data_IF_221101077430
#
_entry.id   IF_221101077430
#
_cell.length_a   1.000
_cell.length_b   1.000
_cell.length_c   1.000
_cell.angle_alpha   90.00
_cell.angle_beta   90.00
_cell.angle_gamma   90.00
#
_symmetry.space_group_name_H-M   'P 1'
#
loop_
_entity.id
_entity.type
_entity.pdbx_description
1 polymer ?
#
# COMPACT_ATOMS: atom_id res chain seq x y z
N UNK A 1 -38.94 26.73 -37.86
CA UNK A 1 -37.26 27.84 -36.96
C UNK A 1 -38.00 26.41 -35.60
N UNK A 2 -36.88 25.34 -35.59
CA UNK A 2 -36.50 25.03 -34.24
C UNK A 2 -35.16 24.47 -34.35
N UNK A 3 -34.05 24.79 -34.40
CA UNK A 3 -32.86 24.15 -33.81
C UNK A 3 -32.47 24.01 -32.29
N UNK A 4 -32.49 22.58 -32.34
CA UNK A 4 -32.51 22.16 -30.56
C UNK A 4 -30.80 22.25 -30.47
N UNK A 5 -30.59 23.20 -29.50
CA UNK A 5 -29.36 23.90 -29.19
C UNK A 5 -29.25 22.31 -28.14
N UNK A 6 -28.40 21.04 -28.43
CA UNK A 6 -28.05 20.33 -27.49
C UNK A 6 -26.81 21.42 -26.70
N UNK A 7 -27.42 21.19 -25.44
CA UNK A 7 -26.93 21.93 -24.40
C UNK A 7 -25.41 21.57 -24.10
N UNK A 8 -24.42 22.36 -24.08
CA UNK A 8 -23.13 21.91 -23.89
C UNK A 8 -22.58 21.50 -22.69
N UNK A 9 -23.86 21.39 -21.63
CA UNK A 9 -23.48 21.42 -20.02
C UNK A 9 -23.63 19.53 -19.72
N UNK A 10 -23.82 19.21 -20.69
CA UNK A 10 -23.93 17.23 -20.42
C UNK A 10 -22.26 17.11 -20.85
N UNK A 11 -21.56 17.70 -21.54
CA UNK A 11 -20.09 17.02 -22.05
C UNK A 11 -19.57 17.61 -20.74
N UNK A 12 -19.48 18.16 -20.35
CA UNK A 12 -18.63 19.20 -18.99
C UNK A 12 -18.78 17.98 -17.51
N UNK A 13 -20.07 17.33 -17.55
CA UNK A 13 -20.42 16.32 -16.29
C UNK A 13 -19.55 15.27 -16.52
N UNK A 14 -19.20 15.05 -17.72
CA UNK A 14 -18.76 13.56 -18.42
C UNK A 14 -16.86 13.54 -17.96
N UNK A 15 -16.47 15.09 -18.05
CA UNK A 15 -15.08 15.12 -17.60
C UNK A 15 -14.87 15.63 -15.93
N UNK A 16 -16.10 15.67 -15.39
CA UNK A 16 -15.87 15.71 -14.21
C UNK A 16 -15.69 14.47 -13.29
N UNK A 17 -16.15 13.09 -14.15
CA UNK A 17 -16.47 11.75 -13.75
C UNK A 17 -14.72 11.27 -13.97
N UNK A 18 -13.85 11.82 -14.96
CA UNK A 18 -12.67 11.37 -14.89
C UNK A 18 -11.43 11.47 -13.21
N UNK A 19 -12.04 13.02 -13.09
CA UNK A 19 -11.40 12.91 -11.79
C UNK A 19 -11.86 11.80 -10.75
N UNK A 20 -11.71 10.50 -10.85
CA UNK A 20 -12.20 9.44 -9.68
C UNK A 20 -10.76 9.68 -8.70
N UNK A 21 -10.87 10.13 -7.57
CA UNK A 21 -9.77 10.15 -6.95
C UNK A 21 -10.04 8.25 -6.21
N UNK A 22 -8.45 8.34 -6.94
CA UNK A 22 -7.70 7.12 -6.71
C UNK A 22 -8.28 6.00 -5.28
N UNK A 23 -9.43 5.32 -5.21
CA UNK A 23 -9.87 4.75 -4.55
C UNK A 23 -9.02 4.17 -3.55
N UNK A 24 -8.25 4.70 -2.55
CA UNK A 24 -7.89 4.45 -1.16
C UNK A 24 -8.84 3.64 -0.62
N UNK A 25 -8.85 1.77 -0.46
CA UNK A 25 -9.55 1.17 0.26
C UNK A 25 -8.68 1.24 1.54
N UNK A 26 -9.53 1.32 2.49
CA UNK A 26 -8.53 1.08 3.71
C UNK A 26 -9.26 0.08 3.97
N UNK A 27 -8.95 -1.07 4.38
CA UNK A 27 -9.92 -2.16 4.81
C UNK A 27 -9.20 -2.59 6.21
N UNK A 28 -10.00 -2.87 6.78
CA UNK A 28 -9.56 -3.34 8.51
C UNK A 28 -9.49 -4.84 8.23
N UNK A 29 -8.11 -5.52 8.92
CA UNK A 29 -8.16 -6.63 8.62
C UNK A 29 -7.50 -7.55 10.39
N UNK A 30 -8.29 -8.50 10.60
CA UNK A 30 -7.60 -9.27 12.22
C UNK A 30 -6.07 -10.16 11.52
N UNK A 31 -5.25 -9.87 12.11
CA UNK A 31 -4.27 -10.78 12.45
C UNK A 31 -4.34 -11.55 13.76
N UNK A 32 -4.49 -12.71 13.90
CA UNK A 32 -3.84 -13.51 14.77
C UNK A 32 -2.71 -13.52 15.82
N UNK A 33 -2.66 -13.95 16.84
CA UNK A 33 -1.32 -13.96 17.83
C UNK A 33 -0.69 -14.43 16.98
N UNK A 34 1.01 -13.93 16.81
CA UNK A 34 1.86 -14.37 16.18
C UNK A 34 1.91 -14.86 14.92
N UNK A 35 1.09 -14.01 14.16
CA UNK A 35 0.56 -13.88 12.94
C UNK A 35 1.19 -13.22 12.10
N UNK A 36 1.16 -12.58 10.60
CA UNK A 36 1.29 -11.37 9.99
C UNK A 36 0.73 -11.28 8.79
N UNK A 37 0.38 -9.90 8.72
CA UNK A 37 -0.51 -9.40 7.39
C UNK A 37 0.93 -9.12 6.31
N UNK A 38 0.60 -9.15 5.40
CA UNK A 38 1.80 -8.69 4.10
C UNK A 38 1.30 -8.77 2.66
N UNK A 39 1.78 -7.61 2.12
CA UNK A 39 1.26 -7.00 0.91
C UNK A 39 2.59 -7.13 -0.09
N UNK A 40 2.25 -7.52 -1.03
CA UNK A 40 3.06 -7.46 -2.47
C UNK A 40 3.24 -6.32 -2.99
N UNK A 41 3.90 -5.69 -3.29
CA UNK A 41 4.24 -4.71 -4.47
C UNK A 41 5.08 -5.57 -5.81
N UNK A 42 4.58 -5.53 -6.72
CA UNK A 42 4.81 -6.43 -7.88
C UNK A 42 5.68 -5.19 -9.25
N UNK A 43 6.47 -5.52 -10.35
CA UNK A 43 6.99 -4.86 -11.19
C UNK A 43 7.54 -3.65 -10.77
N UNK A 44 7.73 -3.16 -9.63
CA UNK A 44 8.54 -1.80 -9.13
C UNK A 44 9.77 -1.84 -10.25
N UNK A 45 10.17 -0.04 -10.12
CA UNK A 45 11.15 0.37 -11.15
C UNK A 45 12.20 0.66 -10.19
N UNK A 46 13.31 0.87 -10.17
CA UNK A 46 14.23 1.68 -9.19
C UNK A 46 13.62 2.94 -8.76
N UNK A 47 13.77 3.63 -7.97
CA UNK A 47 13.53 5.21 -7.59
C UNK A 47 11.86 5.20 -7.65
N UNK A 48 10.63 4.18 -7.47
CA UNK A 48 9.72 4.45 -7.75
C UNK A 48 9.01 4.26 -5.50
N UNK A 49 8.50 4.61 -5.56
CA UNK A 49 7.71 4.90 -3.84
C UNK A 49 6.62 4.14 -3.16
N UNK A 50 7.20 3.31 -2.73
CA UNK A 50 5.91 2.80 -1.79
C UNK A 50 5.29 3.19 -0.27
N UNK A 51 4.42 3.46 -0.84
CA UNK A 51 3.55 5.05 0.67
C UNK A 51 2.33 3.17 1.44
N UNK A 52 2.89 3.27 2.57
CA UNK A 52 1.91 2.12 3.15
C UNK A 52 1.42 3.18 4.56
N UNK A 53 -0.16 2.84 4.51
CA UNK A 53 -0.52 3.63 6.11
C UNK A 53 -1.13 2.66 6.66
N UNK A 54 -0.95 2.69 8.42
CA UNK A 54 -1.80 1.57 9.24
C UNK A 54 -2.03 2.47 10.53
N UNK A 55 -2.86 1.61 10.99
CA UNK A 55 -3.22 1.82 12.21
C UNK A 55 -3.66 0.70 13.03
N UNK A 56 -3.12 -0.14 13.91
CA UNK A 56 -3.73 -0.72 15.07
C UNK A 56 -4.77 -0.45 15.89
N UNK A 57 -6.51 -1.20 15.82
CA UNK A 57 -7.10 -0.58 15.82
C UNK A 57 -7.62 -1.04 17.60
N UNK A 58 -7.12 -2.77 17.75
CA UNK A 58 -7.38 -3.26 18.70
C UNK A 58 -5.72 -4.60 18.57
N UNK A 59 -5.33 -4.68 19.85
CA UNK A 59 -4.28 -5.68 19.96
C UNK A 59 -3.25 -4.48 20.18
N UNK A 60 -1.57 -5.54 20.59
CA UNK A 60 -0.14 -4.99 20.72
C UNK A 60 0.07 -4.19 19.81
N UNK A 61 1.07 -3.29 19.91
CA UNK A 61 2.15 -2.23 19.09
C UNK A 61 2.81 -3.90 18.14
N UNK A 62 2.59 -3.64 16.82
CA UNK A 62 3.26 -4.53 15.69
C UNK A 62 4.96 -3.85 15.00
N UNK A 63 5.67 -4.73 14.74
CA UNK A 63 6.70 -4.58 14.02
C UNK A 63 6.53 -4.54 12.30
N UNK A 64 6.64 -3.59 11.48
CA UNK A 64 6.43 -3.54 10.11
C UNK A 64 7.86 -3.04 9.61
N UNK A 65 8.22 -3.84 8.39
CA UNK A 65 9.06 -3.67 7.87
C UNK A 65 8.99 -4.42 6.07
N UNK A 66 9.74 -3.51 5.59
CA UNK A 66 9.98 -3.58 3.84
C UNK A 66 11.60 -4.87 3.71
N UNK A 67 11.14 -5.77 2.81
CA UNK A 67 12.34 -7.02 2.40
C UNK A 67 11.75 -7.40 0.97
N UNK A 68 12.25 -7.58 0.39
CA UNK A 68 12.20 -8.45 -0.66
C UNK A 68 11.50 -9.93 -0.34
N UNK A 69 11.07 -11.01 -1.67
CA UNK A 69 10.33 -11.87 -1.59
C UNK A 69 11.17 -13.14 -0.32
N UNK A 70 12.20 -12.98 -1.25
CA UNK A 70 13.60 -14.07 -0.04
C UNK A 70 13.71 -14.37 0.84
N UNK A 71 13.81 -12.68 1.17
CA UNK A 71 14.68 -11.84 2.92
C UNK A 71 12.85 -12.41 3.90
N UNK A 72 11.33 -12.22 2.83
CA UNK A 72 10.40 -12.46 3.60
C UNK A 72 9.97 -14.24 3.95
N UNK A 73 10.92 -14.47 3.07
CA UNK A 73 10.66 -16.44 3.39
C UNK A 73 11.13 -16.60 4.44
N UNK A 74 12.56 -15.90 4.69
CA UNK A 74 13.43 -16.27 5.25
C UNK A 74 13.11 -16.24 6.65
N UNK A 75 12.66 -14.59 6.65
CA UNK A 75 12.07 -14.16 8.32
C UNK A 75 10.20 -14.73 8.92
N UNK A 76 9.65 -15.47 7.96
CA UNK A 76 8.97 -16.07 8.14
C UNK A 76 8.92 -17.59 8.39
N UNK A 77 9.98 -18.43 8.34
CA UNK A 77 10.52 -19.26 8.93
C UNK A 77 11.38 -19.69 10.10
N UNK A 78 11.47 -18.30 10.79
CA UNK A 78 12.32 -17.94 11.87
C UNK A 78 13.84 -17.53 11.61
N UNK A 79 14.30 -17.79 10.76
CA UNK A 79 15.72 -17.23 9.93
C UNK A 79 15.88 -15.90 9.77
N UNK A 80 17.46 -15.64 10.06
CA UNK A 80 17.47 -14.38 9.57
C UNK A 80 17.29 -13.79 8.51
N UNK A 81 16.52 -12.71 8.32
CA UNK A 81 16.57 -11.57 6.78
C UNK A 81 17.08 -10.11 7.16
N UNK A 82 17.50 -9.89 5.68
CA UNK A 82 17.66 -8.61 5.71
C UNK A 82 16.45 -7.63 5.67
N UNK A 83 16.06 -7.08 5.86
CA UNK A 83 15.19 -5.98 5.82
C UNK A 83 15.57 -4.39 5.46
N UNK A 84 15.02 -3.82 4.37
CA UNK A 84 15.28 -2.51 4.00
C UNK A 84 14.64 -0.82 4.89
N UNK A 85 13.63 -1.65 5.11
CA UNK A 85 13.34 -0.28 6.60
C UNK A 85 12.55 -1.31 7.55
N UNK A 86 12.37 -0.95 9.06
CA UNK A 86 12.33 -1.67 9.71
C UNK A 86 11.62 -0.76 10.95
N UNK A 87 10.35 -0.79 11.65
CA UNK A 87 9.76 0.29 12.70
C UNK A 87 9.60 -1.06 13.57
N UNK A 88 9.21 -0.94 15.01
CA UNK A 88 9.27 -1.87 15.76
C UNK A 88 8.50 -0.93 16.64
N UNK A 89 7.69 -1.66 17.65
CA UNK A 89 6.31 -0.86 18.59
C UNK A 89 5.62 0.12 17.62
N UNK A 90 5.29 0.03 16.25
CA UNK A 90 4.17 0.71 15.83
C UNK A 90 2.92 0.53 16.34
N UNK A 91 1.89 1.82 16.96
CA UNK A 91 0.97 1.55 16.62
C UNK A 91 -0.39 2.37 15.69
N UNK A 92 0.22 3.06 15.01
CA UNK A 92 -0.02 4.28 14.03
C UNK A 92 1.20 4.50 13.16
N UNK A 93 1.09 4.35 11.57
CA UNK A 93 2.42 4.79 10.85
C UNK A 93 2.13 5.16 9.44
N UNK A 94 2.74 6.00 8.78
CA UNK A 94 2.71 6.52 7.42
C UNK A 94 4.48 6.06 7.07
N UNK A 95 4.50 5.10 6.09
CA UNK A 95 5.52 4.90 5.76
C UNK A 95 6.05 5.75 4.04
N UNK A 96 7.06 6.22 3.61
CA UNK A 96 7.20 6.21 2.68
C UNK A 96 8.62 5.80 2.20
N UNK A 97 8.84 5.13 1.21
CA UNK A 97 10.15 4.01 0.86
C UNK A 97 10.38 4.52 -0.56
N UNK A 98 11.38 4.36 -1.10
CA UNK A 98 12.02 4.83 -2.14
C UNK A 98 12.42 3.31 -2.74
N UNK A 99 12.35 2.75 -3.56
CA UNK A 99 12.53 1.23 -4.10
C UNK A 99 13.93 1.54 -4.53
N UNK A 100 15.12 0.89 -3.62
CA UNK A 100 16.34 0.46 -3.97
C UNK A 100 17.34 0.05 -5.41
N UNK A 101 16.19 -0.94 -6.23
CA UNK A 101 15.97 -1.60 -7.28
C UNK A 101 15.05 -2.33 -7.90
N UNK A 102 14.93 -2.38 -9.18
CA UNK A 102 13.55 -2.92 -9.62
C UNK A 102 13.07 -4.20 -9.49
N UNK A 103 11.80 -5.02 -9.14
CA UNK A 103 11.34 -5.72 -8.86
C UNK A 103 10.16 -6.10 -8.16
N UNK A 104 10.07 -7.30 -7.35
CA UNK A 104 9.23 -7.58 -6.15
C UNK A 104 9.33 -7.44 -4.94
N UNK A 105 8.58 -6.40 -3.85
CA UNK A 105 8.88 -5.96 -2.56
C UNK A 105 7.71 -6.62 -2.10
N UNK A 106 7.91 -6.95 -0.47
CA UNK A 106 6.83 -7.17 0.44
C UNK A 106 7.27 -6.15 1.87
N UNK A 107 5.62 -5.60 1.96
CA UNK A 107 5.80 -5.03 3.33
C UNK A 107 5.30 -5.78 4.17
N UNK A 108 5.67 -5.98 5.60
CA UNK A 108 4.99 -7.26 6.37
C UNK A 108 4.24 -6.45 7.04
N UNK A 109 3.24 -6.33 8.21
CA UNK A 109 2.35 -5.41 8.90
C UNK A 109 1.86 -6.57 10.55
#
# INVERSE_FOLDING_TARGET
MMRRLVSSAFLSILILALLCPRACSVETVRVPAGGYRYGYFTDLDEGDTIKVWFRVIDGPDITVFICDAENFARYARGERALVYELHEDYIEGSISFSVPYGGDLVCSL
#
